data_IF_454312886433
#
_entry.id   IF_454312886433
#
_cell.length_a   1.000
_cell.length_b   1.000
_cell.length_c   1.000
_cell.angle_alpha   90.00
_cell.angle_beta   90.00
_cell.angle_gamma   90.00
#
_symmetry.space_group_name_H-M   'P 1'
#
loop_
_entity.id
_entity.type
_entity.pdbx_description
1 polymer ?
#
# COMPACT_ATOMS: atom_id res chain seq x y z
N UNK A 1 4.44 9.90 -4.77
CA UNK A 1 4.86 11.18 -5.93
C UNK A 1 6.32 11.00 -5.97
N UNK A 2 7.59 10.43 -5.54
CA UNK A 2 8.74 10.39 -6.11
C UNK A 2 8.32 9.14 -6.98
N UNK A 3 8.68 7.94 -6.16
CA UNK A 3 8.38 6.40 -7.21
C UNK A 3 7.68 6.74 -8.72
N UNK A 4 6.08 7.26 -8.59
CA UNK A 4 5.24 7.76 -9.64
C UNK A 4 6.21 8.31 -10.67
N UNK A 5 6.88 9.39 -10.58
CA UNK A 5 7.66 10.43 -11.53
C UNK A 5 8.49 9.50 -12.27
N UNK A 6 9.49 8.83 -11.03
CA UNK A 6 10.58 7.80 -11.97
C UNK A 6 9.96 6.74 -12.88
N UNK A 7 9.19 6.28 -12.43
CA UNK A 7 8.60 4.91 -13.36
C UNK A 7 7.78 5.98 -14.58
N UNK A 8 7.24 7.00 -14.51
CA UNK A 8 6.54 7.88 -15.69
C UNK A 8 8.14 8.02 -16.29
N UNK A 9 9.30 9.06 -16.76
CA UNK A 9 10.54 9.13 -16.98
C UNK A 9 11.05 7.95 -17.57
N UNK A 10 11.55 7.15 -16.40
CA UNK A 10 11.64 6.10 -17.61
C UNK A 10 10.99 5.55 -18.61
N UNK A 11 9.76 5.90 -18.57
CA UNK A 11 8.99 4.79 -19.36
C UNK A 11 7.99 3.63 -19.12
N UNK A 12 8.12 3.54 -17.73
CA UNK A 12 7.49 2.13 -17.65
C UNK A 12 6.31 1.99 -17.79
N UNK A 13 5.39 0.73 -18.03
CA UNK A 13 4.12 0.22 -17.90
C UNK A 13 3.84 -0.10 -16.35
N UNK A 14 4.47 -0.23 -15.78
CA UNK A 14 3.84 -0.90 -14.44
C UNK A 14 5.47 -0.52 -13.22
N UNK A 15 4.75 0.16 -12.32
CA UNK A 15 5.57 0.45 -10.89
C UNK A 15 4.99 -1.30 -10.04
N UNK A 16 6.05 -1.99 -9.80
CA UNK A 16 6.01 -3.09 -9.07
C UNK A 16 6.31 -3.06 -7.62
N UNK A 17 5.18 -3.09 -6.57
CA UNK A 17 5.68 -3.23 -5.36
C UNK A 17 5.85 -4.68 -4.45
N UNK A 18 6.68 -4.69 -3.55
CA UNK A 18 7.10 -6.10 -3.43
C UNK A 18 5.67 -6.51 -1.54
N UNK A 19 4.89 -5.80 -1.48
CA UNK A 19 3.55 -6.04 -0.91
C UNK A 19 2.98 -7.17 -1.10
N UNK A 20 3.33 -8.35 0.31
CA UNK A 20 3.08 -9.44 0.81
C UNK A 20 1.37 -9.80 1.39
N UNK A 21 1.21 -10.78 1.79
CA UNK A 21 0.21 -11.56 1.74
C UNK A 21 -0.01 -10.38 3.22
N UNK A 22 1.04 -10.30 4.51
CA UNK A 22 0.97 -10.11 5.44
C UNK A 22 0.82 -8.56 5.48
N UNK A 23 1.56 -7.57 4.65
CA UNK A 23 1.38 -6.47 4.81
C UNK A 23 0.06 -5.95 4.06
N UNK A 24 -0.62 -6.63 3.07
CA UNK A 24 -1.98 -6.31 2.68
C UNK A 24 -3.02 -6.84 3.61
N UNK A 25 -3.00 -7.57 4.49
CA UNK A 25 -4.23 -8.13 5.40
C UNK A 25 -3.80 -7.12 6.70
N UNK A 26 -2.43 -6.69 7.40
CA UNK A 26 -2.46 -6.00 8.62
C UNK A 26 -3.15 -4.23 7.65
N UNK A 27 -2.36 -3.75 6.60
CA UNK A 27 -3.17 -2.91 6.15
C UNK A 27 -4.63 -2.86 5.85
N UNK A 28 -5.41 -3.45 5.66
CA UNK A 28 -6.89 -4.05 5.52
C UNK A 28 -7.27 -3.82 7.13
N UNK A 29 -6.96 -4.43 7.67
CA UNK A 29 -7.41 -4.13 9.34
C UNK A 29 -6.80 -2.28 9.84
N UNK A 30 -5.72 -2.14 9.68
CA UNK A 30 -5.41 -0.91 9.71
C UNK A 30 -6.39 0.19 9.35
N UNK A 31 -6.72 0.21 8.38
CA UNK A 31 -7.81 0.87 7.96
C UNK A 31 -9.10 0.84 8.24
N UNK A 32 -9.63 -0.30 9.03
CA UNK A 32 -10.41 -0.65 9.84
C UNK A 32 -10.72 -0.07 10.92
N UNK A 33 -9.04 -0.25 12.44
CA UNK A 33 -9.01 0.36 12.90
C UNK A 33 -9.13 1.85 13.26
N UNK A 34 -8.68 2.19 11.97
CA UNK A 34 -8.41 3.60 12.23
C UNK A 34 -9.65 4.73 11.71
N UNK A 35 -10.75 3.51 11.34
CA UNK A 35 -12.29 4.41 11.10
C UNK A 35 -12.31 4.55 9.68
N UNK A 36 -12.08 3.94 8.44
CA UNK A 36 -11.69 4.73 7.63
C UNK A 36 -11.20 3.36 6.46
N UNK A 37 -12.80 2.77 6.84
CA UNK A 37 -12.54 1.11 5.91
C UNK A 37 -13.11 1.18 4.48
N UNK A 38 -13.42 2.63 3.54
CA UNK A 38 -13.38 2.84 2.37
C UNK A 38 -12.51 2.95 1.45
N UNK A 39 -10.96 3.23 2.59
CA UNK A 39 -9.59 2.66 1.98
C UNK A 39 -9.34 1.53 1.43
N UNK A 40 -9.97 0.83 1.95
CA UNK A 40 -10.15 -1.31 1.53
C UNK A 40 -10.11 -1.34 -0.05
N UNK A 41 -11.24 -0.47 -0.32
CA UNK A 41 -11.37 -0.56 -1.78
C UNK A 41 -10.41 -0.56 -3.08
N UNK A 42 -9.38 1.11 -2.36
CA UNK A 42 -8.56 1.32 -3.47
C UNK A 42 -6.80 0.37 -2.85
N UNK A 43 -7.07 -0.46 -2.31
CA UNK A 43 -5.94 -1.81 -1.64
C UNK A 43 -6.06 -2.74 -2.62
N UNK A 44 -5.53 -2.92 -3.91
CA UNK A 44 -6.09 -4.33 -4.66
C UNK A 44 -4.51 -4.55 -5.31
N UNK A 45 -4.75 -6.15 -5.81
CA UNK A 45 -3.31 -6.46 -6.36
C UNK A 45 -2.91 -5.87 -7.70
N UNK A 46 -3.97 -5.44 -8.10
CA UNK A 46 -3.65 -4.80 -9.34
C UNK A 46 -4.42 -3.22 -9.14
N UNK A 47 -3.98 -2.09 -9.49
CA UNK A 47 -4.31 -1.01 -9.63
C UNK A 47 -5.55 -0.17 -10.49
N UNK A 48 -6.58 0.01 -10.77
CA UNK A 48 -7.16 0.71 -11.51
C UNK A 48 -5.88 1.93 -12.21
N UNK A 49 -6.02 2.58 -13.33
CA UNK A 49 -5.52 3.19 -13.97
C UNK A 49 -6.82 4.86 -13.93
N UNK A 50 -6.28 5.47 -12.63
CA UNK A 50 -7.31 6.78 -12.65
C UNK A 50 -6.86 7.63 -13.35
N UNK A 51 -5.82 8.13 -13.92
CA UNK A 51 -4.94 9.02 -14.48
C UNK A 51 -4.18 9.05 -15.47
N UNK A 52 -3.86 9.99 -16.52
CA UNK A 52 -2.67 9.66 -17.71
C UNK A 52 -1.22 9.42 -16.67
N UNK A 53 -1.16 10.30 -15.59
CA UNK A 53 0.22 10.44 -14.94
C UNK A 53 0.58 9.77 -14.17
N UNK A 54 -0.09 8.71 -13.95
CA UNK A 54 -0.26 7.96 -12.75
C UNK A 54 0.12 6.43 -13.09
N UNK A 55 0.99 6.10 -13.39
CA UNK A 55 1.58 4.67 -13.81
C UNK A 55 0.89 2.97 -13.06
N UNK A 56 0.37 2.65 -13.37
CA UNK A 56 -0.20 1.52 -13.09
C UNK A 56 0.47 0.84 -11.61
N UNK A 57 -0.55 0.91 -10.59
CA UNK A 57 0.71 -0.26 -9.47
C UNK A 57 0.40 -1.61 -9.98
N UNK A 58 1.05 -2.53 -9.26
CA UNK A 58 0.46 -3.97 -8.61
C UNK A 58 1.88 -4.26 -8.06
N UNK A 59 1.27 -5.78 -7.11
CA UNK A 59 1.70 -6.54 -5.57
C UNK A 59 1.74 -7.66 -6.63
N UNK A 60 2.41 -8.21 -6.92
CA UNK A 60 2.95 -9.98 -7.42
C UNK A 60 2.79 -10.70 -6.16
N UNK A 61 3.37 -10.29 -5.39
CA UNK A 61 3.94 -10.60 -4.12
C UNK A 61 2.03 -10.90 -2.89
N UNK A 62 0.68 -10.21 -3.23
CA UNK A 62 0.05 -9.90 -2.34
C UNK A 62 -0.49 -11.26 -1.75
N UNK A 63 -0.30 -12.26 -1.95
CA UNK A 63 -1.00 -13.20 -1.89
C UNK A 63 0.21 -14.84 -1.07
N UNK A 64 1.28 -14.07 -1.04
CA UNK A 64 2.53 -14.32 -0.81
C UNK A 64 2.61 -14.32 0.71
N UNK A 65 2.56 -15.14 1.78
CA UNK A 65 3.00 -14.93 3.17
C UNK A 65 4.34 -14.28 3.61
N UNK A 66 4.77 -13.21 4.44
CA UNK A 66 5.95 -12.80 4.40
C UNK A 66 6.98 -13.94 5.14
N UNK A 67 6.44 -15.39 5.55
CA UNK A 67 7.47 -16.07 6.09
C UNK A 67 7.85 -16.58 4.53
N UNK A 68 7.08 -16.79 3.52
CA UNK A 68 7.66 -17.63 2.52
C UNK A 68 8.66 -17.03 1.35
N UNK A 69 8.17 -15.37 1.33
CA UNK A 69 9.34 -14.44 0.42
C UNK A 69 10.37 -14.19 1.53
N UNK A 70 10.49 -14.15 2.82
CA UNK A 70 11.93 -14.43 3.72
C UNK A 70 12.55 -15.89 3.77
N UNK A 71 11.89 -16.96 3.64
CA UNK A 71 12.60 -18.06 3.03
C UNK A 71 13.23 -18.33 1.70
N UNK A 72 12.25 -17.37 0.97
CA UNK A 72 13.05 -17.76 -0.19
C UNK A 72 14.67 -16.86 -0.43
N UNK A 73 14.59 -15.50 -0.22
CA UNK A 73 15.09 -14.67 0.53
C UNK A 73 16.46 -15.65 0.63
N UNK A 74 16.57 -15.89 2.15
CA UNK A 74 17.40 -16.45 2.43
C UNK A 74 17.95 -17.68 1.67
N UNK A 75 17.35 -18.71 0.77
CA UNK A 75 17.43 -20.13 -0.11
C UNK A 75 18.81 -19.55 -1.19
N UNK A 76 18.08 -18.01 -1.50
CA UNK A 76 18.55 -17.45 -2.58
C UNK A 76 19.88 -16.60 -2.18
N UNK A 77 20.16 -16.65 -1.09
CA UNK A 77 21.12 -15.89 -0.27
C UNK A 77 21.08 -14.38 -1.10
N UNK A 78 19.98 -14.06 -1.29
CA UNK A 78 19.70 -12.18 -1.40
C UNK A 78 20.02 -11.35 -0.10
N UNK A 79 20.35 -10.38 0.05
CA UNK A 79 21.04 -9.53 1.08
C UNK A 79 19.74 -9.03 2.09
N UNK A 80 19.59 -9.14 3.18
CA UNK A 80 18.37 -8.66 3.84
C UNK A 80 18.84 -6.98 3.94
N UNK A 81 18.31 -6.63 4.10
CA UNK A 81 18.43 -4.71 4.60
C UNK A 81 18.96 -4.81 5.79
N UNK A 82 19.70 -4.39 6.70
CA UNK A 82 20.46 -4.50 8.08
C UNK A 82 20.04 -2.87 8.78
N UNK A 83 19.40 -1.93 8.32
CA UNK A 83 19.09 -1.00 8.65
C UNK A 83 17.26 -0.46 8.74
N UNK A 84 16.90 -0.74 9.88
CA UNK A 84 15.21 -0.45 10.02
C UNK A 84 15.26 0.94 10.34
N UNK A 85 14.21 1.18 9.70
CA UNK A 85 13.46 3.09 10.08
C UNK A 85 13.91 3.02 12.16
N UNK A 86 13.93 4.09 12.33
CA UNK A 86 14.29 4.43 13.71
C UNK A 86 12.70 4.60 14.19
N UNK A 87 11.31 4.99 13.78
CA UNK A 87 10.00 5.39 13.96
C UNK A 87 9.45 4.30 13.89
N UNK A 88 9.85 2.90 12.95
CA UNK A 88 9.10 2.08 12.90
C UNK A 88 8.41 1.06 14.11
N UNK A 89 9.24 1.28 15.26
CA UNK A 89 9.04 0.19 16.57
C UNK A 89 7.88 1.14 17.01
N UNK A 90 7.97 2.24 17.01
CA UNK A 90 6.22 2.91 17.28
C UNK A 90 4.87 2.61 16.93
N UNK A 91 5.03 2.24 15.89
CA UNK A 91 4.24 1.99 15.03
C UNK A 91 2.68 0.81 15.04
N UNK A 92 1.50 1.29 15.48
CA UNK A 92 0.18 0.46 15.27
C UNK A 92 0.62 -0.66 14.78
N UNK A 93 0.89 -0.70 13.61
CA UNK A 93 1.25 -1.54 12.50
C UNK A 93 1.40 -2.92 13.17
N UNK A 94 2.62 -2.61 14.37
CA UNK A 94 3.40 -4.18 15.10
C UNK A 94 2.08 -4.52 15.78
N UNK A 95 1.38 -3.72 16.25
CA UNK A 95 0.35 -4.20 17.24
C UNK A 95 -0.95 -5.20 16.48
N UNK A 96 -1.18 -4.96 14.96
CA UNK A 96 -1.65 -5.61 13.99
C UNK A 96 -1.05 -6.47 13.65
N UNK A 97 0.34 -6.60 13.74
CA UNK A 97 1.67 -7.67 12.93
C UNK A 97 1.00 -9.07 14.07
N UNK A 98 1.30 -8.64 15.82
CA UNK A 98 1.38 -9.75 16.48
C UNK A 98 0.43 -10.26 16.59
N UNK A 99 -0.79 -9.37 16.64
CA UNK A 99 -2.30 -10.07 16.68
C UNK A 99 -2.11 -11.01 15.87
N UNK A 100 -2.40 -10.68 14.22
CA UNK A 100 -2.86 -11.76 13.21
C UNK A 100 -1.45 -13.19 13.38
N UNK A 101 0.02 -12.73 13.55
CA UNK A 101 0.64 -13.64 13.56
C UNK A 101 0.67 -14.55 14.65
N UNK A 102 -0.05 -14.46 15.73
CA UNK A 102 -0.71 -14.89 17.13
C UNK A 102 -1.77 -15.79 16.48
N UNK A 103 -2.44 -15.42 15.90
CA UNK A 103 -3.36 -16.13 14.88
C UNK A 103 -3.19 -17.03 13.79
N UNK A 104 -2.44 -16.75 12.99
CA UNK A 104 -1.96 -17.50 11.84
C UNK A 104 -1.17 -18.57 13.00
N UNK A 105 -0.64 -18.71 13.56
CA UNK A 105 0.30 -19.75 14.57
C UNK A 105 -0.83 -20.52 14.76
N UNK A 106 -1.82 -20.25 15.49
CA UNK A 106 -3.01 -20.85 15.86
C UNK A 106 -3.79 -21.42 15.36
N UNK A 107 -4.15 -20.93 14.28
CA UNK A 107 -5.02 -21.37 12.79
C UNK A 107 -4.34 -21.17 11.64
N UNK A 108 -3.92 -22.04 11.33
CA UNK A 108 -3.24 -21.75 9.85
C UNK A 108 -4.37 -21.19 8.96
N UNK A 109 -4.31 -20.36 7.89
CA UNK A 109 -4.73 -19.69 6.47
C UNK A 109 -5.36 -18.88 7.54
N UNK A 110 -5.51 -17.92 8.63
CA UNK A 110 -6.19 -16.95 9.10
C UNK A 110 -5.50 -15.85 8.00
N UNK A 111 -4.66 -15.55 7.49
CA UNK A 111 -4.11 -14.11 6.83
C UNK A 111 -5.12 -14.86 5.28
N UNK A 112 -4.71 -15.58 4.75
CA UNK A 112 -5.53 -16.00 3.64
C UNK A 112 -7.12 -15.78 3.74
N UNK A 113 -7.52 -16.01 4.86
CA UNK A 113 -9.43 -15.85 5.46
C UNK A 113 -9.76 -14.35 5.52
N UNK A 114 -8.63 -13.61 6.35
CA UNK A 114 -8.91 -12.19 6.34
C UNK A 114 -8.91 -11.34 5.00
N UNK A 115 -7.83 -11.69 4.14
CA UNK A 115 -7.65 -11.11 2.56
C UNK A 115 -8.56 -11.57 1.53
N UNK A 116 -9.41 -12.92 1.69
CA UNK A 116 -10.48 -13.44 0.76
C UNK A 116 -11.52 -12.40 1.36
N UNK A 117 -11.63 -12.36 2.75
CA UNK A 117 -13.23 -11.70 3.09
C UNK A 117 -12.91 -10.47 2.72
N UNK A 118 -11.77 -9.47 3.17
CA UNK A 118 -11.60 -7.75 2.29
C UNK A 118 -12.03 -8.22 0.93
N UNK A 119 -11.56 -9.12 -0.13
CA UNK A 119 -11.75 -9.41 -1.46
C UNK A 119 -13.21 -9.48 -2.24
N UNK A 120 -14.28 -10.18 -0.96
CA UNK A 120 -15.46 -10.66 -1.08
C UNK A 120 -16.21 -9.11 -0.56
N UNK A 121 -15.64 -8.79 0.32
CA UNK A 121 -16.91 -6.73 0.77
C UNK A 121 -16.11 -5.56 -0.33
N UNK A 122 -14.71 -6.19 -0.76
CA UNK A 122 -14.86 -4.47 -1.62
C UNK A 122 -15.64 -4.59 -2.58
N UNK A 123 -16.05 -5.04 -3.53
CA UNK A 123 -17.12 -4.71 -4.33
C UNK A 123 -18.15 -3.72 -3.47
N UNK A 124 -19.11 -3.81 -2.64
CA UNK A 124 -19.78 -3.45 -1.64
C UNK A 124 -18.64 -1.84 -1.42
N UNK A 125 -18.18 -2.13 -1.38
CA UNK A 125 -17.05 -0.35 -0.55
C UNK A 125 -17.01 0.21 -2.08
N UNK A 126 -16.42 -0.75 -2.98
CA UNK A 126 -16.12 0.14 -4.27
C UNK A 126 -17.92 0.92 -4.74
N UNK A 127 -18.94 0.65 -4.74
CA UNK A 127 -20.74 0.91 -5.04
C UNK A 127 -20.41 2.25 -4.36
N UNK A 128 -20.08 1.98 -2.77
CA UNK A 128 -20.00 3.22 -1.76
C UNK A 128 -19.18 4.36 -2.08
N UNK A 129 -17.67 4.15 -2.42
CA UNK A 129 -16.98 5.31 -2.62
C UNK A 129 -17.26 6.39 -3.89
N UNK A 130 -17.23 7.32 -3.89
CA UNK A 130 -17.77 8.48 -4.69
C UNK A 130 -17.11 8.31 -5.58
N UNK A 131 -16.62 8.51 -7.00
CA UNK A 131 -15.65 9.27 -7.90
C UNK A 131 -15.00 10.34 -7.49
N UNK A 132 -13.86 10.06 -7.23
CA UNK A 132 -13.12 11.41 -6.61
C UNK A 132 -12.23 11.88 -8.09
N UNK A 133 -12.73 13.21 -8.73
CA UNK A 133 -12.28 13.76 -9.77
C UNK A 133 -10.56 14.30 -9.19
N UNK A 134 -9.73 13.67 -10.11
CA UNK A 134 -8.44 14.12 -9.80
C UNK A 134 -8.32 15.41 -10.67
N UNK A 135 -7.49 16.66 -10.26
CA UNK A 135 -6.59 17.51 -11.02
C UNK A 135 -5.46 17.70 -10.78
N UNK A 136 -4.66 18.55 -11.71
CA UNK A 136 -3.41 19.02 -11.57
C UNK A 136 -2.85 19.19 -10.38
N UNK A 137 -1.90 19.82 -9.50
CA UNK A 137 -1.29 20.42 -8.64
C UNK A 137 -0.88 21.84 -9.10
N UNK A 138 -0.98 22.95 -8.70
CA UNK A 138 -0.41 24.10 -8.72
C UNK A 138 0.54 24.67 -9.43
N UNK A 139 1.37 23.87 -8.46
CA UNK A 139 2.30 23.40 -8.29
C UNK A 139 3.22 23.12 -8.98
N UNK A 140 3.50 21.85 -9.47
CA UNK A 140 4.59 20.59 -9.57
C UNK A 140 3.46 19.87 -10.83
N UNK A 141 2.28 20.26 -11.03
CA UNK A 141 1.51 19.24 -12.32
C UNK A 141 0.91 18.15 -11.87
N UNK A 142 1.23 17.29 -11.05
CA UNK A 142 1.07 16.14 -10.48
C UNK A 142 -0.05 16.03 -10.24
N UNK A 143 -0.87 14.90 -10.21
CA UNK A 143 -2.38 14.28 -9.75
C UNK A 143 -2.76 14.60 -8.22
N UNK A 144 -3.86 15.45 -8.28
CA UNK A 144 -4.30 15.39 -6.47
C UNK A 144 -5.17 15.83 -6.60
N UNK A 145 -6.19 15.53 -5.22
CA UNK A 145 -7.34 16.36 -4.72
C UNK A 145 -7.60 17.05 -4.72
N UNK A 146 -6.50 18.53 -4.10
CA UNK A 146 -6.53 19.66 -3.58
C UNK A 146 -6.16 20.55 -5.15
N UNK A 147 -6.09 22.10 -4.49
CA UNK A 147 -5.39 23.06 -5.27
C UNK A 147 -3.99 22.87 -5.26
N UNK A 148 -2.73 22.44 -4.23
CA UNK A 148 -1.85 21.91 -4.11
C UNK A 148 -2.20 20.30 -3.28
N UNK A 149 -1.18 19.62 -4.53
CA UNK A 149 -0.45 18.38 -3.69
C UNK A 149 0.05 18.00 -2.23
N UNK A 150 -0.40 17.16 -1.75
CA UNK A 150 0.36 17.26 0.12
C UNK A 150 2.16 16.90 -0.09
N UNK A 151 2.74 16.63 -0.68
CA UNK A 151 4.17 16.83 -1.28
C UNK A 151 4.19 18.36 -1.04
N UNK A 152 3.87 19.30 -1.73
CA UNK A 152 4.05 20.59 -2.13
C UNK A 152 3.53 21.10 -0.90
N UNK A 153 2.17 21.17 -0.36
CA UNK A 153 2.08 21.53 0.96
C UNK A 153 3.34 21.13 2.20
N UNK A 154 3.53 20.29 2.15
CA UNK A 154 4.43 19.91 3.29
C UNK A 154 5.92 20.31 3.17
N UNK A 155 6.22 20.70 1.87
CA UNK A 155 7.93 21.39 1.16
C UNK A 155 7.76 22.56 1.50
N UNK A 156 6.22 23.60 1.47
CA UNK A 156 6.51 24.67 1.73
C UNK A 156 5.81 24.88 3.41
N UNK A 157 5.77 24.09 4.18
CA UNK A 157 5.44 24.29 5.43
C UNK A 157 6.80 24.14 5.98
N UNK A 158 7.81 23.25 5.64
CA UNK A 158 9.20 23.30 5.64
C UNK A 158 10.29 24.19 5.03
N UNK A 159 9.60 25.48 4.55
CA UNK A 159 9.73 26.16 3.53
C UNK A 159 11.57 26.02 3.00
N UNK A 160 11.04 24.65 2.16
CA UNK A 160 11.99 24.75 0.85
C UNK A 160 12.08 24.99 -0.66
N UNK A 161 10.25 25.30 -0.33
CA UNK A 161 9.17 25.56 -1.74
C UNK A 161 9.06 27.47 -1.43
#
# INVERSE_FOLDING_TARGET
KALNIMARDAGVDKLVTAHNLDDETQTMLLNVVHGDPMRIARSKPVLNVIHPKLVQRVKPLCMVPEKEVVLYAYLKGIEFQCIDCPYAQTALRNDIRDMLNRMEHKHAGTLFTVFRSMEKIRPALEAFAEEVKLQDCRLCGEPTVRDLCRACEMLQELKVL
#
